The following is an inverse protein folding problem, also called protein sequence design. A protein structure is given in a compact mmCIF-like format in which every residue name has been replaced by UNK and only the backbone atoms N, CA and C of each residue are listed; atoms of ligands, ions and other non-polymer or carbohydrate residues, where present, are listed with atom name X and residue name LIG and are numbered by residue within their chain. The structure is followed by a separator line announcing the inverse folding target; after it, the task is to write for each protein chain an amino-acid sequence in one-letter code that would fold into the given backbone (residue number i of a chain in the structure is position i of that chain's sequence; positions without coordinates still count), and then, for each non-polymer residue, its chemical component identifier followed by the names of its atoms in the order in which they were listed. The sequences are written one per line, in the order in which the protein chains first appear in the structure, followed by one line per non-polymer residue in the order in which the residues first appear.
data_IF_072003075311
#
_entry.id   IF_072003075311
#
_cell.length_a   1.000
_cell.length_b   1.000
_cell.length_c   1.000
_cell.angle_alpha   90.00
_cell.angle_beta   90.00
_cell.angle_gamma   90.00
#
_symmetry.space_group_name_H-M   'P 1'
#
loop_
_entity.id
_entity.type
_entity.pdbx_description
1 polymer ?
#
# COMPACT_ATOMS: atom_id res chain seq x y z
N UNK A 1 40.45 -37.57 -36.19
CA UNK A 1 40.31 -38.11 -34.91
C UNK A 1 39.27 -37.89 -33.77
N UNK A 2 38.21 -37.27 -34.05
CA UNK A 2 37.78 -35.81 -33.19
C UNK A 2 36.71 -36.29 -31.64
N UNK A 3 37.35 -35.78 -30.48
CA UNK A 3 36.98 -36.57 -29.42
C UNK A 3 35.30 -35.87 -29.04
N UNK A 4 34.73 -36.59 -29.07
CA UNK A 4 33.18 -35.71 -28.59
C UNK A 4 33.21 -35.40 -27.29
N UNK A 5 32.89 -33.51 -27.08
CA UNK A 5 33.29 -33.26 -25.65
C UNK A 5 31.98 -33.68 -24.99
N UNK A 6 31.98 -33.76 -23.89
CA UNK A 6 30.76 -34.01 -23.15
C UNK A 6 30.01 -32.63 -22.81
N UNK A 7 28.71 -33.36 -22.38
CA UNK A 7 27.95 -32.02 -22.46
C UNK A 7 28.41 -31.48 -21.17
N UNK A 8 27.92 -29.87 -21.30
CA UNK A 8 28.44 -29.27 -20.24
C UNK A 8 26.79 -29.54 -19.00
N UNK A 9 26.82 -29.49 -17.89
CA UNK A 9 26.54 -29.74 -17.30
C UNK A 9 25.38 -28.48 -16.74
N UNK A 10 24.30 -28.35 -17.09
CA UNK A 10 23.18 -26.93 -17.10
C UNK A 10 23.10 -26.55 -15.42
N UNK A 11 23.73 -25.51 -15.30
CA UNK A 11 23.03 -24.85 -14.00
C UNK A 11 22.41 -24.33 -13.78
N UNK A 12 20.88 -25.38 -13.32
CA UNK A 12 19.55 -24.72 -12.84
C UNK A 12 19.67 -23.94 -12.37
N UNK A 13 19.46 -22.58 -11.99
CA UNK A 13 19.51 -21.00 -11.40
C UNK A 13 18.15 -21.62 -10.67
N UNK A 14 18.02 -21.81 -9.43
CA UNK A 14 17.26 -21.53 -8.61
C UNK A 14 15.47 -20.33 -9.49
N UNK A 15 14.89 -21.04 -9.01
CA UNK A 15 13.95 -20.31 -9.57
C UNK A 15 13.43 -19.21 -8.63
N UNK A 16 14.26 -18.31 -8.87
CA UNK A 16 13.70 -16.83 -7.80
C UNK A 16 12.63 -16.07 -8.73
N UNK A 17 10.96 -16.80 -8.16
CA UNK A 17 10.11 -15.96 -8.47
C UNK A 17 9.75 -14.49 -8.38
N UNK A 18 10.79 -13.73 -8.10
CA UNK A 18 10.47 -12.85 -8.36
C UNK A 18 10.80 -12.17 -10.12
N UNK A 19 9.54 -12.26 -10.28
CA UNK A 19 10.06 -12.04 -12.17
C UNK A 19 9.74 -10.13 -11.65
N UNK A 20 10.76 -9.05 -12.03
CA UNK A 20 10.52 -7.41 -12.07
C UNK A 20 9.52 -7.40 -12.91
N UNK A 21 8.04 -7.03 -11.88
CA UNK A 21 7.17 -6.39 -12.36
C UNK A 21 7.63 -4.92 -12.80
N UNK A 22 7.42 -4.84 -13.66
CA UNK A 22 8.22 -3.55 -14.72
C UNK A 22 6.68 -2.61 -14.37
N UNK A 23 7.04 -1.85 -13.83
CA UNK A 23 6.57 -0.63 -13.18
C UNK A 23 5.36 0.44 -13.95
N UNK A 24 4.78 -0.48 -15.18
CA UNK A 24 3.73 -0.10 -16.27
C UNK A 24 2.77 -0.43 -16.54
N UNK A 25 2.08 -1.23 -15.36
CA UNK A 25 0.79 -1.51 -15.72
C UNK A 25 0.04 -0.53 -14.50
N UNK A 26 -0.77 0.36 -14.91
CA UNK A 26 -1.85 0.48 -14.25
C UNK A 26 -2.39 0.03 -13.76
N UNK A 27 -2.96 -0.61 -12.13
CA UNK A 27 -3.49 -2.02 -11.56
C UNK A 27 -4.63 -1.48 -12.06
N UNK A 28 -5.36 -2.59 -12.60
CA UNK A 28 -6.32 -2.65 -13.77
C UNK A 28 -7.48 -2.37 -12.54
N UNK A 29 -8.04 -0.87 -13.35
CA UNK A 29 -9.24 -0.23 -12.47
C UNK A 29 -10.15 -1.42 -12.02
N UNK A 30 -10.46 -2.80 -13.17
CA UNK A 30 -11.47 -3.49 -13.30
C UNK A 30 -11.40 -4.68 -11.69
N UNK A 31 -10.03 -4.37 -11.76
CA UNK A 31 -9.82 -5.50 -10.29
C UNK A 31 -9.88 -5.04 -9.19
N UNK A 32 -10.02 -3.41 -9.00
CA UNK A 32 -9.82 -3.42 -7.76
C UNK A 32 -12.02 -2.75 -7.68
N UNK A 33 -12.28 -2.59 -8.65
CA UNK A 33 -13.72 -2.21 -8.78
C UNK A 33 -14.16 -1.05 -8.58
N UNK A 34 -13.39 -0.04 -7.66
CA UNK A 34 -14.47 1.45 -7.60
C UNK A 34 -13.05 2.30 -8.67
N UNK A 35 -13.51 3.49 -8.70
CA UNK A 35 -13.00 4.64 -9.33
C UNK A 35 -11.56 4.81 -8.67
N UNK A 36 -10.35 5.25 -8.83
CA UNK A 36 -9.36 5.57 -8.66
C UNK A 36 -9.04 7.19 -9.39
N UNK A 37 -9.58 7.78 -9.92
CA UNK A 37 -9.56 9.48 -10.80
C UNK A 37 -9.10 10.24 -9.35
N UNK A 38 -8.76 11.26 -9.74
CA UNK A 38 -8.22 12.61 -8.60
C UNK A 38 -9.51 12.94 -7.97
N UNK A 39 -10.63 12.82 -8.88
CA UNK A 39 -12.18 13.48 -8.51
C UNK A 39 -12.54 12.38 -6.93
N UNK A 40 -12.45 11.08 -6.96
CA UNK A 40 -12.69 10.35 -6.46
C UNK A 40 -11.51 9.95 -4.89
N UNK A 41 -10.61 10.05 -5.22
CA UNK A 41 -9.35 10.77 -4.18
C UNK A 41 -9.74 11.98 -3.36
N UNK A 42 -10.28 13.47 -3.81
CA UNK A 42 -11.13 14.84 -3.34
C UNK A 42 -11.79 14.02 -2.66
N UNK A 43 -12.68 12.81 -3.00
CA UNK A 43 -14.26 12.69 -2.41
C UNK A 43 -13.76 11.84 -1.21
N UNK A 44 -12.93 11.08 -1.47
CA UNK A 44 -12.54 10.18 -0.24
C UNK A 44 -11.71 11.32 1.24
N UNK A 45 -10.92 12.00 0.36
CA UNK A 45 -10.24 13.40 1.67
C UNK A 45 -11.53 13.89 2.39
N UNK A 46 -12.59 14.43 1.75
CA UNK A 46 -13.92 15.02 2.06
C UNK A 46 -14.75 14.26 2.87
N UNK A 47 -14.61 12.60 3.19
CA UNK A 47 -15.23 12.15 3.71
C UNK A 47 -14.81 12.08 5.13
N UNK A 48 -13.17 11.75 4.76
CA UNK A 48 -12.39 11.87 5.97
C UNK A 48 -12.35 13.13 6.67
N UNK A 49 -12.91 14.10 6.19
CA UNK A 49 -13.24 15.28 7.42
C UNK A 49 -13.68 15.63 7.71
N UNK A 50 -14.84 14.65 6.56
CA UNK A 50 -16.58 15.06 7.40
C UNK A 50 -16.76 13.84 8.78
N UNK A 51 -16.10 12.60 8.72
CA UNK A 51 -16.17 11.83 9.96
C UNK A 51 -15.35 12.66 10.84
N UNK A 52 -14.30 12.95 10.81
CA UNK A 52 -13.46 13.94 11.72
C UNK A 52 -14.53 14.74 12.37
N UNK A 53 -15.10 15.29 11.72
CA UNK A 53 -16.18 16.61 12.11
C UNK A 53 -17.17 15.95 13.08
N UNK A 54 -17.78 14.80 12.64
CA UNK A 54 -19.24 14.23 12.75
C UNK A 54 -18.38 13.48 14.78
N UNK A 55 -17.13 12.84 14.79
CA UNK A 55 -16.81 12.58 15.78
C UNK A 55 -15.95 13.26 16.53
N UNK A 56 -16.11 14.66 16.42
CA UNK A 56 -15.88 15.50 17.63
C UNK A 56 -14.14 16.09 17.30
N UNK A 57 -13.97 16.08 16.17
CA UNK A 57 -12.68 16.11 15.45
C UNK A 57 -11.38 15.07 15.78
N UNK A 58 -12.36 13.95 16.34
CA UNK A 58 -11.39 13.09 16.92
C UNK A 58 -10.95 12.07 15.15
N UNK A 59 -10.20 11.48 15.33
CA UNK A 59 -10.09 10.17 14.13
C UNK A 59 -9.84 8.86 14.36
N UNK A 60 -10.58 8.31 15.68
CA UNK A 60 -10.60 6.97 16.42
C UNK A 60 -11.54 6.87 17.36
N UNK A 61 -12.68 6.05 17.62
CA UNK A 61 -13.41 5.94 18.84
C UNK A 61 -13.04 4.98 19.87
N UNK A 62 -11.99 3.96 19.33
CA UNK A 62 -11.42 3.09 20.42
C UNK A 62 -10.93 3.97 21.72
N UNK A 63 -10.96 3.28 22.72
CA UNK A 63 -10.07 3.95 24.17
C UNK A 63 -8.68 3.52 23.81
N UNK A 64 -7.95 4.05 22.98
CA UNK A 64 -6.56 4.09 23.09
C UNK A 64 -5.49 4.68 23.71
N UNK A 65 -4.64 3.93 24.37
CA UNK A 65 -3.77 4.69 25.50
C UNK A 65 -2.67 5.52 24.73
N UNK A 66 -1.52 4.59 24.25
CA UNK A 66 -0.40 4.62 24.07
C UNK A 66 -0.12 3.83 22.83
N UNK A 67 -0.67 3.30 21.94
CA UNK A 67 -0.26 2.41 20.47
C UNK A 67 1.14 2.52 20.17
N UNK A 68 1.93 1.92 20.11
CA UNK A 68 3.30 1.11 19.06
C UNK A 68 2.98 0.85 18.02
N UNK A 69 1.86 0.35 17.93
CA UNK A 69 2.06 -0.08 16.41
C UNK A 69 0.68 -0.13 15.87
N UNK A 70 0.55 0.39 14.81
CA UNK A 70 -0.70 0.80 14.19
C UNK A 70 -0.95 0.42 12.68
N UNK A 71 -2.11 0.02 12.19
CA UNK A 71 -2.40 -1.08 10.73
C UNK A 71 -3.69 0.22 10.14
N UNK A 72 -3.25 0.58 9.03
CA UNK A 72 -4.58 1.09 8.71
C UNK A 72 -4.74 0.22 7.18
N UNK A 73 -5.94 -0.26 7.05
CA UNK A 73 -6.55 -1.45 6.22
C UNK A 73 -7.61 -0.38 5.21
N UNK A 74 -7.05 -0.22 3.94
CA UNK A 74 -7.47 0.34 2.71
C UNK A 74 -7.48 1.73 3.22
N UNK A 75 -6.09 2.14 3.27
CA UNK A 75 -5.83 3.47 3.53
C UNK A 75 -6.17 4.30 2.59
N UNK A 76 -6.46 4.38 1.75
CA UNK A 76 -6.42 5.05 0.31
C UNK A 76 -5.65 6.23 0.20
N UNK A 77 -6.03 7.65 0.34
CA UNK A 77 -5.07 8.79 0.04
C UNK A 77 -3.92 8.40 1.12
N UNK A 78 -3.88 8.07 2.61
CA UNK A 78 -3.22 7.71 3.47
C UNK A 78 -3.17 9.17 4.21
N UNK A 79 -4.05 9.85 4.13
CA UNK A 79 -4.31 11.00 5.01
C UNK A 79 -5.08 10.77 6.54
N UNK A 80 -5.55 9.34 7.08
CA UNK A 80 -5.87 8.96 8.18
C UNK A 80 -4.27 8.63 8.58
N UNK A 81 -3.99 7.83 7.92
CA UNK A 81 -2.10 7.32 8.50
C UNK A 81 -1.36 8.18 8.99
N UNK A 82 -1.31 9.31 7.96
CA UNK A 82 -0.48 10.10 8.47
C UNK A 82 -0.56 10.87 9.56
N UNK A 83 -1.86 11.35 9.95
CA UNK A 83 -2.62 12.00 10.93
C UNK A 83 -2.57 11.27 11.96
N UNK A 84 -2.59 9.64 12.34
CA UNK A 84 -2.60 9.07 13.53
C UNK A 84 -1.00 8.88 13.93
N UNK A 85 0.12 9.11 12.60
CA UNK A 85 0.96 9.07 12.56
C UNK A 85 1.97 10.52 13.62
N UNK A 86 1.36 11.56 13.44
CA UNK A 86 1.39 12.96 13.94
C UNK A 86 0.93 13.10 15.60
N UNK A 87 -0.43 12.28 15.87
CA UNK A 87 -0.94 12.00 16.84
C UNK A 87 -0.31 11.21 18.03
N UNK A 88 0.40 10.32 17.19
CA UNK A 88 1.45 9.12 18.22
C UNK A 88 2.52 9.34 17.47
N UNK A 89 3.29 9.90 17.76
CA UNK A 89 4.97 10.01 17.14
C UNK A 89 5.76 8.98 17.88
N UNK A 90 5.45 7.98 18.73
CA UNK A 90 6.35 7.32 19.07
C UNK A 90 5.76 5.58 18.33
N UNK A 91 4.36 5.77 17.93
CA UNK A 91 3.93 4.77 17.39
C UNK A 91 4.48 4.44 15.72
N UNK A 92 4.74 3.14 15.23
CA UNK A 92 5.07 2.81 13.90
C UNK A 92 3.37 2.43 13.10
N UNK A 93 3.19 3.51 12.17
CA UNK A 93 1.89 3.20 11.82
C UNK A 93 2.17 2.86 10.00
N UNK A 94 1.35 2.07 9.58
CA UNK A 94 2.05 1.18 8.64
C UNK A 94 0.47 1.37 7.87
N UNK A 95 0.07 1.60 6.75
CA UNK A 95 -0.90 2.27 5.65
C UNK A 95 -0.75 1.26 4.68
N UNK A 96 -2.01 0.29 4.42
CA UNK A 96 -1.93 -0.48 2.73
C UNK A 96 -3.31 -0.41 2.40
N UNK A 97 -3.02 -0.73 0.89
CA UNK A 97 -4.18 -0.28 0.14
C UNK A 97 -3.77 -1.42 -1.23
N UNK A 98 -4.83 -1.98 -1.45
CA UNK A 98 -4.86 -2.93 -2.84
C UNK A 98 -5.00 -1.54 -4.37
N UNK A 99 -5.66 -0.35 -3.84
CA UNK A 99 -4.94 0.56 -4.78
C UNK A 99 -3.85 1.27 -5.12
N UNK A 100 -3.45 1.00 -5.94
CA UNK A 100 -1.60 2.02 -6.00
C UNK A 100 -2.07 3.62 -6.36
N UNK A 101 -2.52 4.31 -4.74
CA UNK A 101 -2.81 5.26 -5.18
C UNK A 101 -1.59 6.46 -4.19
N UNK A 102 -0.48 5.45 -3.86
CA UNK A 102 0.32 6.21 -2.54
C UNK A 102 1.86 6.98 -4.47
N UNK A 103 2.15 7.85 -3.57
CA UNK A 103 3.04 8.65 -4.43
C UNK A 103 4.51 7.23 -4.57
N UNK A 104 4.90 7.21 -5.48
CA UNK A 104 6.73 6.79 -5.76
C UNK A 104 7.59 7.48 -4.89
N UNK A 105 7.98 6.82 -4.12
CA UNK A 105 9.65 7.40 -3.07
C UNK A 105 10.81 8.33 -3.37
#
# INVERSE_FOLDING_TARGET
MSSPRAPEEEVIQPDTGLQSVTDDEAYDNEKYGLPMDEAELDRIDMCHAKYCALIGKNRYLAPLEKPQRILDLGCGTGIWSIEMAEEFPSAEVIGTDVAPTQPDW
#
